data_IF_830634470949
#
_entry.id   IF_830634470949
#
_cell.length_a   1.000
_cell.length_b   1.000
_cell.length_c   1.000
_cell.angle_alpha   90.00
_cell.angle_beta   90.00
_cell.angle_gamma   90.00
#
_symmetry.space_group_name_H-M   'P 1'
#
loop_
_entity.id
_entity.type
_entity.pdbx_description
1 polymer ?
#
# COMPACT_ATOMS: atom_id res chain seq x y z
N UNK A 1 -39.50 -30.71 1.23
CA UNK A 1 -39.00 -31.73 0.85
C UNK A 1 -37.87 -31.89 1.87
N UNK A 2 -37.82 -32.91 2.58
CA UNK A 2 -36.66 -33.16 3.84
C UNK A 2 -36.66 -35.14 3.43
N UNK A 3 -35.44 -34.90 2.36
CA UNK A 3 -34.65 -36.13 1.68
C UNK A 3 -33.04 -35.81 1.84
N UNK A 4 -32.49 -36.96 1.97
CA UNK A 4 -30.80 -37.12 2.17
C UNK A 4 -30.25 -36.12 1.43
N UNK A 5 -28.58 -35.55 1.42
CA UNK A 5 -28.91 -34.88 0.97
C UNK A 5 -27.68 -35.00 -0.29
N UNK A 6 -27.34 -36.45 -0.56
CA UNK A 6 -26.86 -37.53 -1.36
C UNK A 6 -27.88 -37.53 -2.26
N UNK A 7 -29.07 -37.96 -2.26
CA UNK A 7 -30.39 -37.75 -3.56
C UNK A 7 -30.68 -36.95 -4.05
N UNK A 8 -30.86 -34.99 -3.29
CA UNK A 8 -30.99 -34.56 -3.65
C UNK A 8 -29.55 -33.46 -4.61
N UNK A 9 -28.30 -34.69 -4.30
CA UNK A 9 -27.09 -33.70 -4.91
C UNK A 9 -27.45 -34.79 -6.55
N UNK A 10 -27.31 -36.19 -6.37
CA UNK A 10 -27.44 -36.85 -7.37
C UNK A 10 -28.89 -36.28 -8.26
N UNK A 11 -29.81 -35.67 -8.06
CA UNK A 11 -31.34 -35.25 -8.57
C UNK A 11 -30.82 -34.03 -9.17
N UNK A 12 -29.80 -33.54 -8.62
CA UNK A 12 -29.25 -31.77 -9.35
C UNK A 12 -28.27 -32.22 -10.14
N UNK A 13 -27.60 -32.91 -10.04
CA UNK A 13 -26.60 -33.22 -11.14
C UNK A 13 -27.40 -33.98 -12.48
N UNK A 14 -27.96 -34.63 -12.41
CA UNK A 14 -29.04 -35.09 -13.14
C UNK A 14 -29.81 -34.30 -13.63
N UNK A 15 -30.69 -33.46 -12.96
CA UNK A 15 -31.02 -31.57 -13.75
C UNK A 15 -30.34 -30.85 -14.67
N UNK A 16 -28.88 -30.92 -13.90
CA UNK A 16 -28.33 -30.04 -14.72
C UNK A 16 -27.47 -30.56 -15.80
N UNK A 17 -28.18 -31.77 -16.38
CA UNK A 17 -27.26 -32.11 -17.08
C UNK A 17 -25.95 -33.07 -17.32
N UNK A 18 -25.36 -33.02 -15.91
CA UNK A 18 -23.70 -33.30 -16.23
C UNK A 18 -24.06 -34.48 -15.52
N UNK A 19 -24.68 -35.30 -15.20
CA UNK A 19 -24.72 -36.76 -14.69
C UNK A 19 -25.36 -37.69 -16.44
N UNK A 20 -24.83 -37.22 -17.39
CA UNK A 20 -25.24 -38.05 -18.35
C UNK A 20 -24.23 -39.02 -18.49
N UNK A 21 -24.48 -40.88 -18.20
CA UNK A 21 -23.81 -41.83 -18.28
C UNK A 21 -23.39 -41.70 -20.27
N UNK A 22 -22.15 -41.75 -20.51
CA UNK A 22 -21.75 -41.98 -21.88
C UNK A 22 -22.50 -43.26 -22.92
N UNK A 23 -24.44 -43.11 -23.09
CA UNK A 23 -24.79 -43.92 -23.29
C UNK A 23 -24.35 -43.94 -24.97
N UNK A 24 -23.94 -44.59 -25.34
CA UNK A 24 -23.13 -45.43 -26.78
C UNK A 24 -24.00 -44.62 -27.42
N UNK A 25 -23.61 -43.82 -28.50
CA UNK A 25 -24.65 -43.87 -29.94
C UNK A 25 -23.50 -43.25 -31.23
N UNK A 26 -23.01 -44.34 -31.87
CA UNK A 26 -22.59 -44.26 -33.02
C UNK A 26 -23.71 -43.77 -34.28
N UNK A 27 -23.71 -42.01 -34.43
CA UNK A 27 -24.24 -42.05 -35.30
C UNK A 27 -23.86 -40.28 -35.62
N UNK A 28 -22.93 -40.31 -36.12
CA UNK A 28 -22.61 -39.83 -37.37
C UNK A 28 -23.24 -38.48 -37.24
N UNK A 29 -22.87 -37.07 -36.95
CA UNK A 29 -22.61 -35.86 -37.07
C UNK A 29 -21.83 -34.89 -36.45
N UNK A 30 -20.33 -34.56 -37.13
CA UNK A 30 -20.39 -33.39 -38.01
C UNK A 30 -20.39 -32.44 -37.51
N UNK A 31 -18.69 -31.86 -38.12
CA UNK A 31 -18.17 -30.25 -37.76
C UNK A 31 -17.68 -30.04 -36.88
N UNK A 32 -16.10 -30.02 -36.58
CA UNK A 32 -15.30 -29.44 -35.70
C UNK A 32 -15.94 -28.42 -35.19
N UNK A 33 -16.68 -28.87 -33.21
CA UNK A 33 -16.50 -27.90 -32.59
C UNK A 33 -15.61 -26.94 -32.78
N UNK A 34 -15.71 -25.60 -33.40
CA UNK A 34 -14.47 -24.49 -33.11
C UNK A 34 -13.63 -25.17 -31.63
N UNK A 35 -12.67 -24.48 -31.52
CA UNK A 35 -12.15 -24.25 -29.98
C UNK A 35 -12.80 -23.40 -29.01
N UNK A 36 -13.33 -22.58 -29.97
CA UNK A 36 -14.28 -21.67 -29.06
C UNK A 36 -15.56 -22.12 -28.31
N UNK A 37 -16.01 -22.84 -29.12
CA UNK A 37 -17.13 -23.90 -28.61
C UNK A 37 -17.53 -24.57 -27.59
N UNK A 38 -16.04 -25.03 -27.82
CA UNK A 38 -15.54 -26.33 -26.46
C UNK A 38 -15.05 -25.68 -25.43
N UNK A 39 -14.83 -24.35 -25.52
CA UNK A 39 -14.39 -23.68 -24.42
C UNK A 39 -15.36 -23.20 -23.56
N UNK A 40 -16.37 -22.38 -24.47
CA UNK A 40 -17.50 -22.28 -23.76
C UNK A 40 -18.51 -23.01 -22.89
N UNK A 41 -18.23 -24.69 -23.81
CA UNK A 41 -18.83 -25.07 -23.08
C UNK A 41 -18.33 -26.01 -21.54
N UNK A 42 -17.15 -25.74 -21.62
CA UNK A 42 -16.23 -26.34 -20.52
C UNK A 42 -16.59 -25.31 -19.41
N UNK A 43 -16.50 -23.66 -19.95
CA UNK A 43 -17.05 -22.50 -18.77
C UNK A 43 -18.21 -22.71 -18.14
N UNK A 44 -19.14 -23.20 -19.03
CA UNK A 44 -20.72 -23.28 -18.51
C UNK A 44 -21.16 -24.63 -17.63
N UNK A 45 -20.10 -25.60 -18.15
CA UNK A 45 -20.03 -26.39 -17.18
C UNK A 45 -19.55 -26.45 -15.80
N UNK A 46 -18.31 -25.38 -15.56
CA UNK A 46 -17.17 -25.08 -14.99
C UNK A 46 -18.43 -24.69 -13.79
N UNK A 47 -19.23 -23.60 -14.34
CA UNK A 47 -19.99 -22.81 -13.66
C UNK A 47 -21.05 -23.65 -13.22
N UNK A 48 -22.02 -24.51 -13.80
CA UNK A 48 -22.90 -25.52 -13.17
C UNK A 48 -22.18 -25.77 -11.99
N UNK A 49 -21.23 -27.06 -12.04
CA UNK A 49 -20.43 -27.94 -11.21
C UNK A 49 -19.88 -26.31 -9.79
N UNK A 50 -19.58 -25.02 -10.08
CA UNK A 50 -19.37 -24.03 -8.77
C UNK A 50 -20.70 -24.21 -8.50
N UNK A 51 -22.01 -24.08 -8.89
CA UNK A 51 -23.18 -23.63 -8.19
C UNK A 51 -23.61 -24.36 -7.52
N UNK A 52 -23.71 -25.95 -8.20
CA UNK A 52 -23.87 -27.27 -7.23
C UNK A 52 -22.75 -27.33 -6.22
N UNK A 53 -21.62 -26.67 -6.38
CA UNK A 53 -20.70 -27.15 -4.96
C UNK A 53 -21.40 -25.94 -3.61
N UNK A 54 -21.01 -24.48 -4.48
CA UNK A 54 -22.04 -23.89 -3.56
C UNK A 54 -23.02 -24.16 -2.88
N UNK A 55 -24.12 -24.34 -3.50
CA UNK A 55 -25.40 -24.85 -2.80
C UNK A 55 -25.37 -25.91 -2.15
N UNK A 56 -24.43 -27.28 -2.44
CA UNK A 56 -24.51 -27.78 -1.32
C UNK A 56 -23.45 -28.07 -0.22
N UNK A 57 -22.42 -27.43 -0.15
CA UNK A 57 -21.66 -27.14 1.19
C UNK A 57 -22.16 -26.02 2.18
N UNK A 58 -22.59 -26.65 2.64
CA UNK A 58 -23.22 -25.40 3.96
C UNK A 58 -21.95 -24.88 4.84
N UNK A 59 -20.83 -25.82 5.03
CA UNK A 59 -20.12 -25.40 6.08
C UNK A 59 -19.48 -24.13 5.69
N UNK A 60 -19.26 -23.86 4.08
CA UNK A 60 -18.52 -22.37 3.83
C UNK A 60 -19.47 -21.46 4.53
N UNK A 61 -20.73 -21.03 4.36
CA UNK A 61 -21.34 -20.03 4.12
C UNK A 61 -22.10 -20.33 6.12
N UNK A 62 -21.78 -18.93 6.92
CA UNK A 62 -22.67 -18.98 8.30
C UNK A 62 -24.02 -17.68 7.80
N UNK A 63 -25.14 -18.61 8.45
CA UNK A 63 -26.43 -17.49 8.23
C UNK A 63 -26.90 -17.64 9.59
N UNK A 64 -27.32 -16.55 10.05
CA UNK A 64 -27.85 -16.38 10.98
C UNK A 64 -29.38 -15.97 10.74
N UNK A 65 -30.38 -16.43 11.46
CA UNK A 65 -31.56 -16.60 11.54
C UNK A 65 -31.76 -15.06 12.27
N UNK A 66 -32.89 -14.53 11.42
CA UNK A 66 -33.47 -13.24 11.94
C UNK A 66 -34.83 -13.34 12.73
N UNK A 67 -34.44 -12.73 13.96
CA UNK A 67 -35.88 -13.26 14.77
C UNK A 67 -37.04 -12.11 14.52
N UNK A 68 -37.10 -11.50 13.86
CA UNK A 68 -38.27 -10.42 13.40
C UNK A 68 -37.94 -10.05 11.75
N UNK A 69 -39.29 -10.88 10.75
CA UNK A 69 -39.03 -10.66 9.63
C UNK A 69 -39.58 -8.53 9.52
N UNK A 70 -38.56 -8.19 8.69
CA UNK A 70 -39.03 -6.74 8.34
C UNK A 70 -38.68 -6.92 7.20
N UNK A 71 -39.87 -6.87 6.03
CA UNK A 71 -39.88 -6.77 5.42
C UNK A 71 -39.24 -5.66 4.03
N UNK A 72 -38.46 -6.15 2.92
CA UNK A 72 -38.39 -5.01 2.13
C UNK A 72 -36.56 -4.54 2.89
N UNK A 73 -36.35 -4.75 3.90
CA UNK A 73 -35.42 -3.88 4.36
C UNK A 73 -33.68 -5.97 3.99
N UNK A 74 -32.83 -5.42 3.26
CA UNK A 74 -31.48 -5.89 3.26
C UNK A 74 -30.61 -5.75 4.55
N UNK A 75 -30.80 -6.96 5.56
CA UNK A 75 -30.22 -6.39 6.66
C UNK A 75 -28.65 -7.15 6.55
N UNK A 76 -27.55 -6.22 6.45
CA UNK A 76 -26.60 -6.57 6.37
C UNK A 76 -26.12 -7.76 7.82
N UNK A 77 -25.36 -8.37 7.68
CA UNK A 77 -24.42 -9.74 8.64
C UNK A 77 -25.39 -11.57 8.96
N UNK A 78 -26.48 -10.86 7.60
CA UNK A 78 -27.24 -12.05 7.76
C UNK A 78 -26.71 -13.33 7.14
N UNK A 79 -25.37 -13.03 6.54
CA UNK A 79 -24.89 -14.28 5.44
C UNK A 79 -23.20 -13.69 5.73
N UNK A 80 -22.74 -14.79 6.35
CA UNK A 80 -21.35 -14.88 6.36
C UNK A 80 -20.13 -15.71 5.84
N UNK A 81 -18.94 -15.23 4.69
CA UNK A 81 -18.26 -16.40 4.75
C UNK A 81 -17.27 -16.89 5.49
N UNK A 82 -17.10 -17.39 6.83
CA UNK A 82 -15.91 -17.18 7.98
C UNK A 82 -14.80 -18.06 7.41
N UNK A 83 -14.73 -19.04 6.44
CA UNK A 83 -13.49 -19.46 5.69
C UNK A 83 -12.84 -18.67 4.83
N UNK A 84 -13.27 -18.42 3.67
CA UNK A 84 -12.70 -16.71 3.00
C UNK A 84 -12.11 -15.82 3.64
N UNK A 85 -12.81 -15.11 5.06
CA UNK A 85 -12.42 -14.12 5.69
C UNK A 85 -11.05 -14.60 6.54
N UNK A 86 -11.09 -15.72 7.47
CA UNK A 86 -9.86 -16.36 7.88
C UNK A 86 -8.71 -16.46 6.86
N UNK A 87 -9.19 -17.05 5.89
CA UNK A 87 -8.06 -17.02 4.53
C UNK A 87 -7.27 -15.69 4.29
N UNK A 88 -8.00 -14.87 3.88
CA UNK A 88 -7.88 -13.16 3.50
C UNK A 88 -7.11 -13.10 4.92
N UNK A 89 -7.50 -12.62 6.00
CA UNK A 89 -6.75 -12.49 7.56
C UNK A 89 -5.09 -13.43 7.50
N UNK A 90 -4.94 -14.40 7.30
CA UNK A 90 -3.82 -15.28 7.21
C UNK A 90 -2.89 -15.04 5.76
N UNK A 91 -3.77 -13.73 4.82
CA UNK A 91 -2.92 -13.91 3.74
C UNK A 91 -2.35 -12.28 4.22
N UNK A 92 -3.06 -11.53 4.64
CA UNK A 92 -2.56 -10.40 5.40
C UNK A 92 -1.37 -10.13 6.38
N UNK A 93 -1.80 -11.39 7.25
CA UNK A 93 -0.33 -11.88 8.11
C UNK A 93 0.70 -11.94 7.34
N UNK A 94 0.46 -12.74 6.35
CA UNK A 94 1.54 -13.92 5.39
C UNK A 94 2.62 -12.44 4.62
N UNK A 95 1.50 -11.42 4.25
CA UNK A 95 1.67 -10.11 3.30
C UNK A 95 3.02 -9.20 4.05
N UNK A 96 2.63 -8.86 5.71
CA UNK A 96 2.55 -7.62 6.56
C UNK A 96 3.63 -8.28 7.55
N UNK A 97 2.98 -8.81 9.05
CA UNK A 97 3.89 -9.62 9.92
C UNK A 97 5.37 -10.46 9.46
N UNK A 98 4.66 -11.17 8.50
CA UNK A 98 6.07 -12.48 7.83
C UNK A 98 7.09 -11.72 7.48
N UNK A 99 7.03 -10.50 6.77
CA UNK A 99 7.71 -10.12 6.11
C UNK A 99 8.43 -8.68 7.00
N UNK A 100 7.68 -8.70 8.12
CA UNK A 100 8.28 -8.20 8.86
C UNK A 100 9.47 -8.88 9.82
N UNK A 101 8.66 -9.39 10.47
CA UNK A 101 9.35 -10.99 11.46
C UNK A 101 10.44 -11.37 10.42
N UNK A 102 10.85 -11.53 9.07
CA UNK A 102 11.99 -12.13 8.32
C UNK A 102 13.06 -10.99 8.11
N UNK A 103 12.29 -9.35 8.54
CA UNK A 103 13.65 -8.39 8.54
C UNK A 103 13.44 -8.30 9.97
N UNK A 104 13.15 -8.84 10.78
CA UNK A 104 13.75 -7.73 12.45
C UNK A 104 15.24 -7.96 12.99
N UNK A 105 16.05 -8.71 12.17
CA UNK A 105 17.28 -8.58 12.56
C UNK A 105 17.93 -7.63 11.39
N UNK A 106 17.38 -7.45 10.47
CA UNK A 106 18.45 -6.11 9.52
C UNK A 106 18.30 -4.94 9.85
N UNK A 107 19.44 -4.38 9.66
CA UNK A 107 19.64 -3.05 10.08
C UNK A 107 19.71 -2.59 8.62
N UNK A 108 18.64 -1.40 8.43
CA UNK A 108 19.11 -0.46 6.82
C UNK A 108 17.39 -1.61 6.03
N UNK A 109 17.30 -0.29 5.53
CA UNK A 109 16.24 -0.16 4.93
C UNK A 109 16.23 0.93 3.11
N UNK A 110 16.13 0.03 2.08
CA UNK A 110 15.69 0.92 0.76
C UNK A 110 14.63 2.41 1.06
N UNK A 111 15.78 3.05 0.78
CA UNK A 111 14.73 4.38 1.09
C UNK A 111 14.30 4.80 -0.34
N UNK A 112 13.42 4.99 -1.14
CA UNK A 112 13.19 5.31 -2.46
C UNK A 112 12.61 6.65 -2.29
N UNK A 113 13.56 7.75 -3.04
CA UNK A 113 13.66 9.24 -3.30
C UNK A 113 13.39 9.34 -4.34
N UNK A 114 12.82 8.36 -5.17
CA UNK A 114 12.49 9.37 -6.56
C UNK A 114 11.04 10.11 -6.55
N UNK A 115 11.19 11.15 -7.04
CA UNK A 115 10.51 12.37 -7.52
C UNK A 115 8.94 11.03 -8.01
N UNK A 116 7.86 12.06 -6.79
CA UNK A 116 6.87 11.74 -7.17
C UNK A 116 6.13 10.39 -6.62
N UNK A 117 7.16 9.02 -6.74
CA UNK A 117 6.83 7.67 -6.71
C UNK A 117 6.07 7.50 -5.49
N UNK A 118 5.90 8.24 -4.13
CA UNK A 118 5.17 8.09 -3.14
C UNK A 118 4.39 9.00 -2.48
N UNK A 119 4.12 9.78 -3.94
CA UNK A 119 3.23 11.21 -3.51
C UNK A 119 2.12 10.86 -4.80
N UNK A 120 0.69 10.56 -4.76
CA UNK A 120 -0.24 10.79 -5.68
C UNK A 120 -0.36 11.95 -6.52
N UNK A 121 -0.47 13.33 -5.35
CA UNK A 121 -0.92 14.43 -5.74
C UNK A 121 0.33 15.27 -6.69
N UNK A 122 1.21 14.61 -7.26
CA UNK A 122 2.12 15.38 -7.87
C UNK A 122 1.68 14.90 -9.72
N UNK A 123 1.75 15.64 -10.12
CA UNK A 123 0.99 15.27 -11.77
C UNK A 123 2.20 15.01 -12.45
N UNK A 124 2.01 13.94 -13.29
CA UNK A 124 3.41 13.93 -14.05
C UNK A 124 4.11 14.88 -14.70
N UNK A 125 3.74 15.88 -15.39
CA UNK A 125 4.71 16.86 -15.88
C UNK A 125 5.30 17.53 -14.76
N UNK A 126 4.99 17.81 -13.08
CA UNK A 126 5.85 18.39 -12.03
C UNK A 126 6.96 17.17 -12.12
N UNK A 127 6.44 15.67 -12.41
CA UNK A 127 7.30 15.34 -11.78
C UNK A 127 8.50 14.69 -12.99
N UNK A 128 8.40 15.12 -14.26
CA UNK A 128 9.43 15.20 -15.08
C UNK A 128 9.90 16.43 -15.37
N UNK A 129 9.55 17.62 -15.17
CA UNK A 129 9.73 18.87 -14.43
C UNK A 129 11.11 18.75 -13.27
N UNK A 130 10.61 17.77 -12.34
CA UNK A 130 11.52 18.00 -11.25
C UNK A 130 12.70 16.95 -11.55
N UNK A 131 12.59 15.66 -12.34
CA UNK A 131 13.94 15.21 -12.71
C UNK A 131 14.92 15.64 -13.90
N UNK A 132 14.03 16.67 -14.30
CA UNK A 132 14.87 17.44 -15.15
C UNK A 132 15.73 18.12 -14.41
N UNK A 133 15.11 18.84 -13.77
CA UNK A 133 15.83 20.11 -13.19
C UNK A 133 16.90 19.75 -12.04
N UNK A 134 16.79 18.33 -11.27
CA UNK A 134 17.55 17.74 -10.35
C UNK A 134 18.67 17.02 -11.22
N UNK A 135 18.98 16.55 -12.54
CA UNK A 135 19.26 16.32 -13.75
C UNK A 135 20.47 17.27 -14.21
N UNK A 136 19.65 18.65 -14.60
CA UNK A 136 20.79 19.50 -14.86
C UNK A 136 21.30 20.31 -13.69
N UNK A 137 21.07 20.60 -12.50
CA UNK A 137 21.89 20.56 -11.21
C UNK A 137 22.95 19.55 -10.78
N UNK A 138 22.79 18.46 -11.59
CA UNK A 138 23.82 17.55 -11.01
C UNK A 138 24.85 17.87 -12.61
N UNK A 139 24.47 18.09 -13.16
CA UNK A 139 25.86 18.02 -14.59
C UNK A 139 26.58 19.62 -14.62
N UNK A 140 25.70 20.58 -13.78
CA UNK A 140 26.29 21.50 -13.16
C UNK A 140 27.16 21.71 -12.01
N UNK A 141 27.18 20.34 -10.95
CA UNK A 141 27.73 20.20 -10.22
C UNK A 141 29.56 19.02 -10.07
N UNK A 142 29.21 18.98 -11.14
CA UNK A 142 30.05 17.49 -11.33
C UNK A 142 31.93 18.25 -11.62
N UNK A 143 31.69 19.52 -12.03
CA UNK A 143 33.17 20.95 -12.30
C UNK A 143 33.54 20.92 -11.31
N UNK A 144 32.96 20.91 -10.16
CA UNK A 144 33.99 21.95 -8.99
C UNK A 144 34.88 20.57 -8.11
N UNK A 145 34.62 19.23 -8.53
CA UNK A 145 35.90 17.89 -8.46
C UNK A 145 36.83 17.42 -9.24
N UNK A 146 36.52 18.41 -10.17
CA UNK A 146 37.48 18.17 -11.59
C UNK A 146 39.03 18.42 -11.10
N UNK A 147 39.20 18.07 -11.32
CA UNK A 147 40.99 18.08 -10.27
C UNK A 147 42.06 18.12 -11.56
N UNK A 148 41.50 17.72 -12.51
CA UNK A 148 42.42 17.68 -14.25
C UNK A 148 42.82 19.28 -14.53
N UNK A 149 42.22 20.29 -14.13
CA UNK A 149 42.51 21.28 -14.07
C UNK A 149 43.93 21.70 -13.52
N UNK A 150 44.98 21.51 -13.54
CA UNK A 150 46.51 22.15 -12.76
C UNK A 150 46.42 22.80 -11.80
N UNK A 151 45.73 23.48 -11.68
CA UNK A 151 45.45 24.62 -10.52
C UNK A 151 45.88 24.14 -8.73
N UNK A 152 46.74 24.67 -8.61
CA UNK A 152 47.38 24.50 -7.14
C UNK A 152 46.44 25.42 -6.26
N UNK A 153 45.77 24.29 -5.51
CA UNK A 153 45.23 24.56 -4.06
C UNK A 153 45.56 25.52 -3.36
N UNK A 154 45.17 26.27 -3.59
CA UNK A 154 45.80 28.19 -2.56
C UNK A 154 44.74 28.50 -1.64
N UNK A 155 45.37 28.66 -0.27
CA UNK A 155 44.76 29.39 0.27
C UNK A 155 45.54 30.68 1.01
N UNK A 156 45.00 31.64 0.80
CA UNK A 156 45.41 32.86 0.88
C UNK A 156 46.94 33.13 0.40
N UNK A 157 47.08 32.64 -1.37
CA UNK A 157 47.71 32.98 -1.97
C UNK A 157 48.99 32.07 -2.08
N UNK A 158 49.04 31.20 -1.07
CA UNK A 158 50.09 29.83 -0.37
C UNK A 158 49.20 29.01 -0.98
N UNK A 159 50.36 28.00 -1.68
CA UNK A 159 49.76 26.59 -1.83
C UNK A 159 49.78 25.51 -0.78
N UNK A 160 48.85 24.72 -0.58
CA UNK A 160 48.52 23.99 0.20
C UNK A 160 49.07 22.50 -0.26
N UNK A 161 49.89 21.98 -1.10
CA UNK A 161 50.53 21.08 -1.04
C UNK A 161 51.83 21.26 -0.37
N UNK A 162 52.48 22.07 0.33
CA UNK A 162 53.67 22.77 1.39
C UNK A 162 53.52 22.76 2.38
N UNK A 163 52.22 22.95 2.79
CA UNK A 163 51.92 22.83 4.09
C UNK A 163 52.15 20.97 4.88
N UNK A 164 52.85 20.69 5.05
CA UNK A 164 53.30 19.12 5.03
C UNK A 164 52.98 18.82 6.36
N UNK A 165 53.15 19.75 7.35
CA UNK A 165 52.92 19.62 9.23
C UNK A 165 51.92 21.55 9.71
N UNK A 166 51.14 20.92 9.75
CA UNK A 166 50.48 22.05 10.76
C UNK A 166 50.43 22.40 12.02
N UNK A 167 51.79 22.47 12.12
CA UNK A 167 52.44 22.40 13.31
C UNK A 167 52.37 24.23 13.86
N UNK A 168 52.20 24.82 12.74
CA UNK A 168 52.14 26.48 12.93
C UNK A 168 51.45 26.95 12.87
N UNK A 169 49.98 26.54 12.23
CA UNK A 169 48.69 26.72 12.54
C UNK A 169 48.13 26.78 13.97
N UNK A 170 48.55 27.78 14.76
CA UNK A 170 48.39 28.58 15.76
C UNK A 170 46.83 28.01 16.74
N UNK A 171 46.30 26.82 16.52
CA UNK A 171 45.10 26.27 17.31
C UNK A 171 45.29 26.31 18.55
N UNK A 172 46.03 27.63 19.50
CA UNK A 172 45.78 27.62 20.54
C UNK A 172 44.85 27.40 20.86
N UNK A 173 44.03 26.07 21.43
CA UNK A 173 42.81 26.18 22.41
C UNK A 173 43.24 26.84 23.42
N UNK A 174 43.15 28.11 23.67
CA UNK A 174 43.03 28.89 25.15
C UNK A 174 42.49 28.54 25.84
N UNK A 175 43.16 27.10 26.44
CA UNK A 175 42.70 26.47 28.04
C UNK A 175 42.22 27.76 28.91
N UNK A 176 41.86 28.57 29.35
CA UNK A 176 42.06 29.27 30.43
C UNK A 176 40.71 29.84 30.45
N UNK A 177 40.04 29.32 31.94
CA UNK A 177 39.16 30.48 32.61
C UNK A 177 37.69 29.62 32.28
N UNK A 178 37.27 28.64 33.56
CA UNK A 178 36.58 28.53 34.18
C UNK A 178 35.14 29.39 33.77
N UNK A 179 33.79 28.99 32.85
CA UNK A 179 32.75 28.97 33.30
C UNK A 179 31.47 27.47 32.59
N UNK A 180 31.53 26.70 32.91
CA UNK A 180 30.30 25.82 32.60
C UNK A 180 29.09 26.35 32.28
N UNK A 181 29.27 27.46 31.30
CA UNK A 181 28.07 27.56 30.87
C UNK A 181 28.27 27.43 29.45
N UNK A 182 28.16 26.39 28.66
CA UNK A 182 27.88 26.35 27.42
C UNK A 182 27.64 27.71 26.54
N UNK A 183 27.70 27.48 25.19
CA UNK A 183 27.89 28.94 24.59
C UNK A 183 26.41 28.97 23.79
N UNK A 184 25.45 28.42 24.61
CA UNK A 184 24.12 28.42 24.44
C UNK A 184 23.11 28.84 25.06
N UNK A 185 22.93 30.42 25.01
CA UNK A 185 21.88 31.01 25.63
C UNK A 185 20.57 30.58 26.11
N UNK A 186 20.36 30.58 27.39
CA UNK A 186 19.07 29.95 28.28
C UNK A 186 17.77 30.42 27.53
N UNK A 187 17.73 31.65 26.66
CA UNK A 187 16.29 31.11 25.64
C UNK A 187 16.26 30.76 24.56
N UNK A 188 17.35 30.12 23.90
CA UNK A 188 17.38 29.36 22.73
C UNK A 188 17.40 27.63 23.49
N UNK A 189 18.13 27.70 24.43
CA UNK A 189 17.90 26.21 25.16
C UNK A 189 16.44 25.90 24.99
N UNK A 190 15.65 26.76 25.90
CA UNK A 190 14.54 27.06 26.49
C UNK A 190 13.40 26.45 24.78
N UNK A 191 13.60 27.29 23.99
CA UNK A 191 12.63 27.67 22.42
C UNK A 191 13.13 25.88 21.34
N UNK A 192 13.80 25.40 22.03
CA UNK A 192 14.68 23.94 21.16
C UNK A 192 14.60 23.02 21.67
N UNK A 193 14.87 22.93 22.75
CA UNK A 193 15.12 21.20 23.23
C UNK A 193 14.22 20.70 23.87
N UNK A 194 12.71 21.28 24.67
CA UNK A 194 12.05 20.16 25.06
C UNK A 194 10.37 20.92 24.67
N UNK A 195 10.22 20.40 23.92
CA UNK A 195 8.54 20.27 23.38
C UNK A 195 7.39 21.69 23.50
N UNK A 196 7.52 22.08 22.25
CA UNK A 196 6.42 22.86 21.94
C UNK A 196 4.76 22.48 22.19
N UNK A 197 4.27 22.79 23.55
CA UNK A 197 3.01 22.84 23.64
C UNK A 197 2.93 23.97 23.92
N UNK A 198 2.95 25.15 23.45
CA UNK A 198 1.93 25.98 23.65
C UNK A 198 0.54 26.03 22.96
N UNK A 199 0.11 25.64 24.50
CA UNK A 199 -1.18 25.51 24.78
C UNK A 199 -1.89 26.85 23.95
N UNK A 200 -1.59 27.05 23.08
CA UNK A 200 -2.79 28.09 21.79
C UNK A 200 -3.76 27.02 21.33
N UNK A 201 -4.92 27.80 21.55
CA UNK A 201 -6.03 27.27 21.02
C UNK A 201 -6.55 26.42 19.73
N UNK A 202 -6.64 25.42 19.61
CA UNK A 202 -7.90 25.10 18.78
C UNK A 202 -8.06 25.67 17.97
N UNK A 203 -7.55 26.26 16.98
CA UNK A 203 -7.98 26.87 15.51
C UNK A 203 -8.58 25.50 14.57
N UNK A 204 -10.03 26.01 14.95
CA UNK A 204 -10.89 25.35 13.37
C UNK A 204 -10.12 25.37 11.82
N UNK A 205 -9.77 24.29 11.62
CA UNK A 205 -9.21 23.67 10.21
C UNK A 205 -10.18 23.69 9.65
N UNK A 206 -11.39 24.71 9.09
CA UNK A 206 -12.59 24.29 8.02
C UNK A 206 -11.72 24.61 7.15
N UNK A 207 -10.88 23.25 6.64
CA UNK A 207 -10.19 22.78 5.20
C UNK A 207 -10.66 21.66 4.87
N UNK A 208 -11.92 21.17 4.71
CA UNK A 208 -12.17 20.24 3.66
C UNK A 208 -13.51 20.88 2.85
N UNK A 209 -13.59 20.05 1.67
CA UNK A 209 -14.16 20.18 0.93
C UNK A 209 -15.83 20.14 1.39
N UNK A 210 -16.26 21.56 0.64
CA UNK A 210 -17.86 21.78 2.05
C UNK A 210 -19.10 20.51 1.54
N UNK A 211 -19.25 19.98 3.27
CA UNK A 211 -20.60 19.25 3.33
C UNK A 211 -21.62 19.70 2.85
N UNK A 212 -22.22 18.76 1.22
CA UNK A 212 -23.51 18.64 1.38
C UNK A 212 -24.30 18.64 2.36
N UNK A 213 -25.38 19.97 2.40
CA UNK A 213 -26.64 20.24 3.57
C UNK A 213 -27.36 19.31 3.54
N UNK A 214 -27.66 18.97 4.57
CA UNK A 214 -28.79 17.95 4.67
C UNK A 214 -29.74 18.47 4.12
N UNK A 215 -31.32 17.39 4.01
CA UNK A 215 -32.57 17.58 3.39
C UNK A 215 -32.96 18.23 4.39
N UNK A 216 -32.96 18.62 5.84
CA UNK A 216 -33.67 19.19 6.58
C UNK A 216 -33.30 20.48 6.78
N UNK A 217 -31.91 20.54 6.77
CA UNK A 217 -31.46 22.43 6.37
C UNK A 217 -32.21 22.86 5.08
N UNK A 218 -32.10 21.93 3.76
CA UNK A 218 -32.88 22.55 2.07
C UNK A 218 -34.34 22.69 2.85
N UNK A 219 -34.76 22.99 3.80
CA UNK A 219 -36.09 22.62 3.63
C UNK A 219 -36.79 23.60 4.84
N UNK A 220 -35.72 24.27 5.81
CA UNK A 220 -36.09 25.32 6.47
C UNK A 220 -35.36 26.74 5.79
N UNK A 221 -34.51 26.66 5.02
CA UNK A 221 -34.32 27.90 4.06
C UNK A 221 -35.65 28.29 3.42
#
# INVERSE_FOLDING_TARGET
>A
MGGSQLKQLKSAIAASGLSQPSSQSSKKRKRGSSTGAVLERRDKRAEKLQALHERFNPFDTKVEKLKHDIGGRRIKGTVGRPGQAKQAGIEQRKKTLLVEYEKKDKAGALVDRRFGENDPTMSLEERMLARFTKERQRSSKGTMFNLEDDDELTHYGQSLSKLDDFDNVGLQLDEDEEDDAGQIDAATVRATHFQGFSDEEDGDHEDGPPRKKTKAEVMAE
#
